data_IF_074548961079
#
_entry.id   IF_074548961079
#
_cell.length_a   1.000
_cell.length_b   1.000
_cell.length_c   1.000
_cell.angle_alpha   90.00
_cell.angle_beta   90.00
_cell.angle_gamma   90.00
#
_symmetry.space_group_name_H-M   'P 1'
#
loop_
_entity.id
_entity.type
_entity.pdbx_description
1 polymer ?
#
# COMPACT_ATOMS: atom_id res chain seq x y z
N UNK A 1 4.07 -17.99 -9.33
CA UNK A 1 4.11 -16.79 -9.16
C UNK A 1 4.63 -16.74 -8.02
N UNK A 2 4.03 -17.70 -6.49
CA UNK A 2 4.20 -17.05 -5.15
C UNK A 2 5.57 -17.91 -4.59
N UNK A 3 6.07 -18.18 -5.28
CA UNK A 3 7.72 -18.58 -5.10
C UNK A 3 8.91 -17.33 -5.40
N UNK A 4 8.53 -16.76 -7.01
CA UNK A 4 9.21 -15.48 -7.14
C UNK A 4 8.68 -14.76 -6.17
N UNK A 5 7.54 -13.96 -6.10
CA UNK A 5 7.04 -13.05 -4.90
C UNK A 5 7.37 -13.44 -3.52
N UNK A 6 7.63 -14.32 -2.35
CA UNK A 6 8.15 -14.99 -1.36
C UNK A 6 9.73 -14.80 -1.69
N UNK A 7 10.46 -14.99 -2.53
CA UNK A 7 11.89 -14.62 -2.80
C UNK A 7 11.97 -13.24 -3.01
N UNK A 8 11.29 -12.78 -3.79
CA UNK A 8 11.57 -10.87 -3.96
C UNK A 8 11.93 -9.83 -2.56
N UNK A 9 10.60 -10.40 -1.75
CA UNK A 9 10.92 -9.65 -0.55
C UNK A 9 12.26 -9.58 0.42
N UNK A 10 12.77 -11.23 0.95
CA UNK A 10 13.82 -11.01 1.55
C UNK A 10 15.18 -10.30 1.02
N UNK A 11 15.18 -10.49 -0.73
CA UNK A 11 16.35 -10.21 -1.30
C UNK A 11 16.50 -8.68 -1.33
N UNK A 12 15.32 -7.81 -1.53
CA UNK A 12 15.30 -6.45 -1.20
C UNK A 12 15.28 -5.93 -0.14
N UNK A 13 15.31 -6.65 0.95
CA UNK A 13 15.37 -6.76 2.57
C UNK A 13 17.45 -6.52 2.42
N UNK A 14 17.71 -7.93 2.15
CA UNK A 14 18.83 -7.91 1.98
C UNK A 14 19.91 -6.57 1.21
N UNK A 15 19.42 -6.45 0.28
CA UNK A 15 19.82 -4.90 -0.48
C UNK A 15 19.82 -4.02 0.06
N UNK A 16 18.78 -3.94 0.46
CA UNK A 16 18.45 -2.67 1.52
C UNK A 16 19.39 -2.81 2.69
N UNK A 17 19.72 -3.53 3.82
CA UNK A 17 20.50 -3.70 4.70
C UNK A 17 21.95 -3.49 4.18
N UNK A 18 22.38 -3.74 2.69
CA UNK A 18 23.63 -3.66 2.50
C UNK A 18 23.60 -2.08 2.02
N UNK A 19 23.18 -1.57 1.53
CA UNK A 19 23.08 -0.05 1.29
C UNK A 19 23.41 0.88 2.63
N UNK A 20 22.51 0.30 3.33
CA UNK A 20 22.30 0.92 4.71
C UNK A 20 24.11 1.65 5.51
N UNK A 21 25.20 1.11 5.25
CA UNK A 21 26.23 1.59 5.37
C UNK A 21 26.84 2.89 4.61
N UNK A 22 26.43 2.53 3.46
CA UNK A 22 26.53 4.10 2.36
C UNK A 22 25.31 5.01 2.21
N UNK A 23 24.42 4.57 3.18
CA UNK A 23 22.73 5.70 2.83
C UNK A 23 23.55 6.61 4.23
N UNK A 24 23.36 8.09 4.10
CA UNK A 24 23.41 8.75 4.61
C UNK A 24 21.76 9.36 5.07
N UNK A 25 21.04 8.88 5.47
CA UNK A 25 19.75 9.70 5.51
C UNK A 25 19.15 11.30 5.35
N UNK A 26 20.21 11.61 5.78
CA UNK A 26 19.82 13.29 5.78
C UNK A 26 21.01 13.90 4.71
N UNK A 27 21.21 13.12 3.54
CA UNK A 27 21.41 13.53 2.33
C UNK A 27 20.13 14.31 1.55
N UNK A 28 20.26 15.16 0.49
CA UNK A 28 19.09 15.44 0.30
C UNK A 28 18.60 14.85 -1.10
N UNK A 29 20.19 14.15 -1.60
CA UNK A 29 19.98 13.44 -3.16
C UNK A 29 18.86 11.83 -2.33
N UNK A 30 19.18 11.44 -1.31
CA UNK A 30 18.85 9.98 -0.70
C UNK A 30 17.32 10.73 -0.28
N UNK A 31 16.60 12.08 0.32
CA UNK A 31 15.52 12.29 0.40
C UNK A 31 14.98 12.53 -1.19
N UNK A 32 15.53 13.21 -2.01
CA UNK A 32 14.59 13.16 -3.48
C UNK A 32 14.24 11.69 -3.96
N UNK A 33 15.18 10.52 -3.93
CA UNK A 33 15.53 9.68 -4.56
C UNK A 33 14.03 8.55 -3.84
N UNK A 34 13.96 8.81 -2.21
CA UNK A 34 13.51 7.81 -1.48
C UNK A 34 11.87 8.63 -1.95
N UNK A 35 11.60 10.08 -1.80
CA UNK A 35 10.36 10.69 -2.35
C UNK A 35 9.70 10.28 -3.55
N UNK A 36 10.90 9.91 -4.70
CA UNK A 36 10.17 9.34 -6.01
C UNK A 36 9.65 8.26 -5.86
N UNK A 37 10.34 7.29 -5.16
CA UNK A 37 10.32 5.99 -5.10
C UNK A 37 9.18 5.62 -4.10
N UNK A 38 8.98 6.55 -3.25
CA UNK A 38 7.35 6.29 -2.32
C UNK A 38 5.86 6.54 -3.06
N UNK A 39 6.48 8.23 -4.01
CA UNK A 39 5.05 8.65 -4.75
C UNK A 39 5.17 7.37 -5.91
N UNK A 40 6.00 7.02 -6.35
CA UNK A 40 5.82 5.52 -7.40
C UNK A 40 4.91 4.74 -6.86
N UNK A 41 5.81 4.18 -5.77
CA UNK A 41 5.22 2.51 -5.06
C UNK A 41 3.42 3.55 -4.34
N UNK A 42 3.00 4.50 -3.96
CA UNK A 42 1.35 4.72 -3.48
C UNK A 42 0.74 5.23 -4.56
N UNK A 43 0.92 5.72 -5.66
CA UNK A 43 0.39 5.62 -7.01
C UNK A 43 -0.12 4.24 -7.04
N UNK A 44 0.61 3.39 -7.65
CA UNK A 44 0.21 1.72 -8.12
C UNK A 44 -0.42 1.21 -6.83
N UNK A 45 -0.02 1.44 -5.59
CA UNK A 45 -1.22 1.06 -4.49
C UNK A 45 -2.15 1.96 -4.38
N UNK A 46 -2.70 2.95 -4.77
CA UNK A 46 -3.92 3.44 -4.92
C UNK A 46 -4.70 2.97 -5.96
N UNK A 47 -4.04 2.68 -7.45
CA UNK A 47 -4.57 1.98 -8.19
C UNK A 47 -5.08 0.85 -7.71
N UNK A 48 -4.22 -0.36 -7.13
CA UNK A 48 -4.79 -1.48 -6.91
C UNK A 48 -6.08 -1.21 -6.14
N UNK A 49 -6.05 -0.82 -5.04
CA UNK A 49 -6.84 -0.45 -4.27
C UNK A 49 -8.16 -0.26 -4.40
N UNK A 50 -8.02 0.73 -5.61
CA UNK A 50 -9.45 2.22 -5.83
C UNK A 50 -9.96 0.88 -7.12
N UNK A 51 -9.32 0.11 -8.13
CA UNK A 51 -9.46 -0.66 -9.49
C UNK A 51 -9.62 -2.31 -9.32
N UNK A 52 -8.47 -2.80 -8.72
CA UNK A 52 -8.44 -4.28 -8.71
C UNK A 52 -9.31 -4.21 -7.06
N UNK A 53 -9.02 -3.92 -6.06
CA UNK A 53 -10.07 -4.37 -4.77
C UNK A 53 -11.51 -3.69 -4.90
N UNK A 54 -11.38 -2.65 -4.84
CA UNK A 54 -13.17 -1.80 -4.45
C UNK A 54 -13.47 -1.81 -5.82
N UNK A 55 -13.17 -1.80 -6.75
CA UNK A 55 -14.19 -1.84 -8.00
C UNK A 55 -14.54 -3.27 -8.12
N UNK A 56 -14.03 -4.45 -8.01
CA UNK A 56 -14.05 -5.72 -8.31
C UNK A 56 -15.36 -6.02 -6.74
N UNK A 57 -14.97 -5.78 -6.09
CA UNK A 57 -16.07 -5.88 -4.86
C UNK A 57 -17.33 -5.34 -4.75
N UNK A 58 -17.16 -3.93 -5.28
CA UNK A 58 -18.85 -3.20 -6.20
C UNK A 58 -19.38 -3.84 -6.74
N UNK A 59 -18.51 -3.99 -7.51
CA UNK A 59 -19.24 -5.13 -9.17
C UNK A 59 -20.31 -6.06 -8.44
N UNK A 60 -19.49 -7.08 -7.70
CA UNK A 60 -20.17 -8.45 -7.23
C UNK A 60 -21.85 -8.02 -7.40
N UNK A 61 -22.15 -9.25 -8.13
CA UNK A 61 -23.82 -9.15 -7.66
C UNK A 61 -24.73 -8.91 -6.72
N UNK A 62 -23.93 -9.93 -5.35
CA UNK A 62 -24.35 -9.83 -4.08
C UNK A 62 -24.30 -8.77 -3.73
N UNK A 63 -23.56 -7.82 -3.67
CA UNK A 63 -23.29 -6.58 -2.76
C UNK A 63 -23.80 -5.49 -3.83
N UNK A 64 -24.25 -5.54 -4.94
CA UNK A 64 -25.59 -4.49 -5.49
C UNK A 64 -26.91 -4.90 -5.09
N UNK A 65 -27.35 -6.28 -4.88
CA UNK A 65 -28.84 -6.08 -4.69
C UNK A 65 -28.99 -6.15 -2.94
N UNK A 66 -27.74 -5.54 -1.80
CA UNK A 66 -28.10 -5.38 -0.64
C UNK A 66 -27.34 -3.93 -0.12
N UNK A 67 -28.12 -3.25 0.08
CA UNK A 67 -27.68 -1.84 0.33
C UNK A 67 -26.96 -1.91 1.28
N UNK A 68 -27.56 -2.55 2.38
CA UNK A 68 -26.82 -2.74 3.93
C UNK A 68 -25.53 -3.20 4.16
N UNK A 69 -25.00 -4.26 2.88
CA UNK A 69 -24.02 -4.73 3.24
C UNK A 69 -22.89 -4.25 2.56
N UNK A 70 -23.46 -2.94 1.49
CA UNK A 70 -22.58 -2.17 0.74
C UNK A 70 -22.18 -0.94 1.69
N UNK A 71 -22.89 -0.66 2.35
CA UNK A 71 -22.87 0.61 3.62
C UNK A 71 -21.77 -0.37 4.66
N UNK A 72 -22.10 -1.40 5.26
CA UNK A 72 -21.08 -2.37 6.28
C UNK A 72 -19.85 -2.47 5.21
N UNK A 73 -19.37 -2.72 4.01
CA UNK A 73 -18.33 -2.59 3.70
C UNK A 73 -17.79 -0.86 3.51
N UNK A 74 -18.16 -0.24 3.00
CA UNK A 74 -18.12 1.25 3.26
C UNK A 74 -17.69 1.86 4.29
N UNK A 75 -18.10 1.21 5.56
CA UNK A 75 -17.88 1.72 7.14
C UNK A 75 -16.37 0.98 7.26
N UNK A 76 -16.42 -0.25 7.06
CA UNK A 76 -15.30 -1.14 7.51
C UNK A 76 -13.79 -0.59 6.59
N UNK A 77 -13.92 -0.24 5.38
CA UNK A 77 -13.40 0.28 4.61
C UNK A 77 -12.60 1.93 4.89
N UNK A 78 -13.99 2.44 5.12
CA UNK A 78 -13.42 3.97 5.89
C UNK A 78 -12.28 3.84 7.36
N UNK A 79 -13.04 2.57 8.00
CA UNK A 79 -12.40 2.67 9.48
C UNK A 79 -10.96 2.23 9.06
N UNK A 80 -10.69 1.12 8.47
CA UNK A 80 -9.30 0.63 7.94
C UNK A 80 -8.46 1.83 7.62
N UNK A 81 -8.91 2.70 6.53
CA UNK A 81 -8.56 3.97 6.20
C UNK A 81 -8.03 4.63 7.40
N UNK A 82 -9.29 5.11 8.33
CA UNK A 82 -9.34 5.99 9.19
C UNK A 82 -7.94 5.48 10.25
N UNK A 83 -7.74 3.85 10.76
CA UNK A 83 -6.99 3.37 11.87
C UNK A 83 -5.43 3.57 10.91
N UNK A 84 -5.05 3.53 9.61
CA UNK A 84 -3.86 3.60 8.96
C UNK A 84 -3.41 5.14 8.87
N UNK A 85 -4.33 6.14 8.49
CA UNK A 85 -4.04 7.39 9.23
C UNK A 85 -3.49 7.72 10.29
N UNK A 86 -4.07 7.38 11.49
CA UNK A 86 -3.79 7.02 13.13
C UNK A 86 -2.37 6.92 12.99
N UNK A 87 -1.78 5.55 12.43
CA UNK A 87 -0.70 5.08 12.58
C UNK A 87 0.55 6.02 11.81
N UNK A 88 -0.15 6.64 10.65
CA UNK A 88 0.97 7.22 10.14
C UNK A 88 1.08 9.07 11.01
N UNK A 89 0.17 9.07 11.71
CA UNK A 89 0.51 10.60 12.40
C UNK A 89 1.50 9.90 13.76
N UNK A 90 1.80 8.37 14.73
CA UNK A 90 2.84 8.14 15.03
C UNK A 90 3.98 7.39 14.85
N UNK A 91 3.86 7.07 13.69
CA UNK A 91 5.03 7.00 13.01
C UNK A 91 6.32 7.52 12.17
#
# INVERSE_FOLDING_TARGET
MALFFSLTTPIGIGIGLGITNVYDENSPTALIVEGVFNSASAGILIYMALVDFLAADFMHPRMQGNGKLQLGANISLLLGAGLMSLLAKWA
#
